data_IF_601411731579
#
_entry.id   IF_601411731579
#
_cell.length_a   1.000
_cell.length_b   1.000
_cell.length_c   1.000
_cell.angle_alpha   90.00
_cell.angle_beta   90.00
_cell.angle_gamma   90.00
#
_symmetry.space_group_name_H-M   'P 1'
#
loop_
_entity.id
_entity.type
_entity.pdbx_description
1 polymer ?
#
# COMPACT_ATOMS: atom_id res chain seq x y z
N UNK A 1 37.61 -23.09 -36.63
CA UNK A 1 37.02 -24.12 -35.98
C UNK A 1 36.50 -23.38 -34.12
N UNK A 2 36.11 -23.02 -33.96
CA UNK A 2 35.58 -22.93 -31.90
C UNK A 2 35.97 -21.50 -31.68
N UNK A 3 34.82 -20.63 -31.49
CA UNK A 3 34.24 -20.32 -30.44
C UNK A 3 34.49 -20.58 -29.12
N UNK A 4 35.25 -19.68 -28.09
CA UNK A 4 34.73 -19.83 -26.44
C UNK A 4 34.63 -18.32 -26.08
N UNK A 5 33.03 -18.02 -26.34
CA UNK A 5 32.69 -16.92 -25.29
C UNK A 5 33.84 -15.91 -24.49
N UNK A 6 33.84 -14.17 -24.58
CA UNK A 6 32.50 -13.39 -24.43
C UNK A 6 31.57 -13.89 -23.57
N UNK A 7 32.25 -14.23 -22.30
CA UNK A 7 31.62 -14.06 -21.23
C UNK A 7 32.21 -13.85 -19.85
N UNK A 8 32.48 -12.34 -19.78
CA UNK A 8 33.44 -12.02 -18.23
C UNK A 8 32.70 -10.69 -18.17
N UNK A 9 31.11 -10.35 -18.58
CA UNK A 9 30.64 -8.94 -18.47
C UNK A 9 29.03 -8.82 -17.81
N UNK A 10 28.63 -9.69 -17.46
CA UNK A 10 27.32 -10.34 -17.22
C UNK A 10 26.77 -11.24 -16.22
N UNK A 11 27.54 -10.71 -15.30
CA UNK A 11 27.53 -11.39 -13.69
C UNK A 11 28.16 -10.17 -12.48
N UNK A 12 27.38 -9.51 -12.55
CA UNK A 12 27.28 -7.93 -11.18
C UNK A 12 26.66 -6.86 -11.76
N UNK A 13 25.42 -6.92 -12.80
CA UNK A 13 24.30 -5.99 -13.09
C UNK A 13 23.01 -7.02 -12.15
N UNK A 14 24.08 -6.86 -10.61
CA UNK A 14 22.86 -7.49 -9.60
C UNK A 14 22.09 -6.12 -9.68
N UNK A 15 20.65 -6.99 -10.21
CA UNK A 15 19.49 -5.71 -10.02
C UNK A 15 19.47 -5.20 -8.32
N UNK A 16 20.22 -4.61 -7.85
CA UNK A 16 19.82 -3.78 -6.46
C UNK A 16 18.71 -3.33 -6.63
N UNK A 17 17.64 -3.90 -7.15
CA UNK A 17 15.96 -3.55 -6.72
C UNK A 17 15.95 -3.12 -5.49
N UNK A 18 16.51 -2.52 -4.73
CA UNK A 18 15.86 -1.94 -3.78
C UNK A 18 14.30 -2.03 -3.18
N UNK A 19 14.00 -3.29 -2.63
CA UNK A 19 12.65 -3.18 -2.26
C UNK A 19 12.03 -2.05 -1.55
N UNK A 20 11.77 -0.90 -2.38
CA UNK A 20 11.42 0.38 -1.99
C UNK A 20 10.35 0.15 -1.45
N UNK A 21 9.90 0.04 -0.37
CA UNK A 21 8.28 0.85 0.17
C UNK A 21 7.54 1.73 -0.49
N UNK A 22 6.33 1.74 -0.91
CA UNK A 22 5.56 2.50 -1.63
C UNK A 22 4.89 3.64 -0.67
N UNK A 23 4.77 4.47 -0.91
CA UNK A 23 3.36 5.61 -0.23
C UNK A 23 2.38 5.85 -1.05
N UNK A 24 1.36 5.71 -1.58
CA UNK A 24 0.13 6.43 -2.35
C UNK A 24 -0.68 7.24 -1.26
N UNK A 25 -1.33 8.01 -2.35
CA UNK A 25 -2.27 9.06 -0.51
C UNK A 25 -3.33 9.07 -1.57
N UNK A 26 -4.85 8.99 -1.45
CA UNK A 26 -5.92 9.04 -2.11
C UNK A 26 -7.18 9.69 -0.99
N UNK A 27 -7.91 10.01 -2.10
CA UNK A 27 -8.83 11.52 -1.23
C UNK A 27 -10.33 10.32 -2.06
N UNK A 28 -11.46 10.10 -1.11
CA UNK A 28 -12.28 9.72 -1.47
C UNK A 28 -13.35 11.30 -0.84
N UNK A 29 -14.33 10.92 -1.62
CA UNK A 29 -15.49 12.52 -1.83
C UNK A 29 -16.25 12.18 -0.25
N UNK A 30 -15.78 10.80 0.26
CA UNK A 30 -17.16 10.91 1.20
C UNK A 30 -16.43 10.48 3.27
N UNK A 31 -17.19 10.97 4.34
CA UNK A 31 -16.60 10.93 5.12
C UNK A 31 -16.31 9.22 6.17
N UNK A 32 -15.25 9.64 6.65
CA UNK A 32 -14.70 8.25 7.51
C UNK A 32 -15.55 7.31 8.03
N UNK A 33 -16.44 7.66 8.59
CA UNK A 33 -17.86 6.79 8.87
C UNK A 33 -18.16 5.95 7.92
N UNK A 34 -18.39 6.55 6.53
CA UNK A 34 -19.06 5.96 5.10
C UNK A 34 -18.07 5.22 4.16
N UNK A 35 -16.81 6.20 4.88
CA UNK A 35 -15.71 5.30 4.20
C UNK A 35 -14.58 3.80 4.10
N UNK A 36 -15.26 3.31 5.58
CA UNK A 36 -14.56 2.31 6.09
C UNK A 36 -15.35 1.01 5.69
N UNK A 37 -16.96 0.90 5.88
CA UNK A 37 -17.39 -0.07 5.01
C UNK A 37 -17.38 -0.56 4.02
N UNK A 38 -16.97 1.17 2.92
CA UNK A 38 -17.29 0.81 1.63
C UNK A 38 -15.87 0.27 1.01
N UNK A 39 -14.77 0.65 2.16
CA UNK A 39 -13.06 0.10 1.48
C UNK A 39 -13.26 -1.55 1.62
N UNK A 40 -13.94 -1.90 2.87
CA UNK A 40 -14.55 -3.34 3.58
C UNK A 40 -15.39 -4.15 2.28
N UNK A 41 -16.33 -3.83 1.71
CA UNK A 41 -17.13 -3.67 1.10
C UNK A 41 -16.27 -3.90 -0.40
N UNK A 42 -15.54 -3.30 -1.22
CA UNK A 42 -15.01 -3.10 -2.02
C UNK A 42 -13.89 -4.31 -2.35
N UNK A 43 -12.91 -4.12 -1.08
CA UNK A 43 -12.14 -5.39 -0.95
C UNK A 43 -12.50 -6.48 -1.32
N UNK A 44 -13.73 -7.12 -0.60
CA UNK A 44 -14.53 -8.12 -0.49
C UNK A 44 -15.11 -8.76 -2.15
N UNK A 45 -15.95 -7.61 -2.80
CA UNK A 45 -16.23 -7.68 -3.77
C UNK A 45 -15.00 -7.63 -5.26
N UNK A 46 -13.82 -6.94 -4.96
CA UNK A 46 -12.97 -7.72 -5.13
C UNK A 46 -11.87 -8.80 -5.42
N UNK A 47 -12.66 -9.42 -4.38
CA UNK A 47 -11.96 -11.30 -4.51
C UNK A 47 -11.00 -10.31 -3.53
N UNK A 48 -10.59 -9.93 -2.79
CA UNK A 48 -9.07 -9.56 -2.13
C UNK A 48 -9.28 -10.36 -0.84
N UNK A 49 -8.78 -11.21 -0.44
CA UNK A 49 -8.75 -12.08 1.35
C UNK A 49 -7.45 -11.10 1.85
N UNK A 50 -7.80 -11.08 3.07
CA UNK A 50 -6.63 -10.19 3.98
C UNK A 50 -7.02 -10.53 5.43
N UNK A 51 -5.85 -10.04 5.61
CA UNK A 51 -6.39 -10.83 7.53
C UNK A 51 -5.31 -9.01 8.43
N UNK A 52 -6.44 -8.81 9.07
CA UNK A 52 -6.15 -7.43 9.73
C UNK A 52 -4.93 -8.11 11.05
N UNK A 53 -3.65 -7.48 11.17
CA UNK A 53 -2.74 -7.41 12.36
C UNK A 53 -2.88 -6.07 13.31
N UNK A 54 -3.44 -5.26 13.30
CA UNK A 54 -3.42 -4.50 13.73
C UNK A 54 -4.67 -2.95 13.43
N UNK A 55 -5.52 -2.48 14.42
CA UNK A 55 -6.31 -1.62 13.80
C UNK A 55 -5.89 0.07 14.90
N UNK A 56 -5.74 1.07 14.46
CA UNK A 56 -4.72 2.10 15.22
C UNK A 56 -5.84 2.89 15.08
N UNK A 57 -6.18 3.44 16.47
CA UNK A 57 -7.49 4.56 17.03
C UNK A 57 -6.49 5.62 16.97
N UNK A 58 -7.07 6.73 16.70
CA UNK A 58 -6.21 8.43 16.67
C UNK A 58 -6.08 8.75 18.26
N UNK A 59 -6.82 8.72 19.16
CA UNK A 59 -6.39 8.87 20.50
C UNK A 59 -5.87 8.38 21.05
N UNK A 60 -5.53 6.83 20.78
CA UNK A 60 -4.23 6.32 21.41
C UNK A 60 -3.09 6.03 20.41
N UNK A 61 -2.88 5.89 19.58
CA UNK A 61 -1.65 5.48 18.42
C UNK A 61 -1.54 6.70 17.74
N UNK A 62 -2.23 8.14 17.52
CA UNK A 62 -2.02 8.82 17.04
C UNK A 62 -2.30 9.13 15.13
N UNK A 63 -2.86 8.14 15.11
CA UNK A 63 -3.01 7.77 13.31
C UNK A 63 -4.75 6.56 13.56
N UNK A 64 -5.51 7.11 12.89
CA UNK A 64 -6.17 6.10 12.61
C UNK A 64 -6.12 5.40 11.55
N UNK A 65 -6.11 3.90 11.44
CA UNK A 65 -5.82 2.88 9.92
C UNK A 65 -5.91 1.61 11.06
N UNK A 66 -5.35 0.88 9.48
CA UNK A 66 -5.31 -0.47 9.59
C UNK A 66 -4.04 -1.08 9.39
N UNK A 67 -3.56 -1.86 9.86
CA UNK A 67 -2.44 -2.96 9.23
C UNK A 67 -3.00 -4.36 9.07
N UNK A 68 -3.07 -4.67 7.30
CA UNK A 68 -3.64 -5.43 6.97
C UNK A 68 -2.44 -6.38 6.26
N UNK A 69 -2.78 -7.60 6.44
CA UNK A 69 -1.45 -8.48 5.09
C UNK A 69 -2.50 -9.11 3.86
N UNK A 70 -2.32 -9.02 2.69
CA UNK A 70 -3.06 -10.09 1.53
C UNK A 70 -2.84 -11.35 1.61
N UNK A 71 -3.63 -11.78 0.70
CA UNK A 71 -3.80 -13.21 0.56
C UNK A 71 -3.97 -13.47 -0.86
N UNK A 72 -3.42 -14.78 -1.55
CA UNK A 72 -1.74 -15.25 -1.15
C UNK A 72 -0.88 -14.49 -0.71
N UNK A 73 0.09 -14.57 -0.29
CA UNK A 73 1.53 -14.43 0.10
C UNK A 73 1.73 -13.24 1.25
N UNK A 74 0.70 -13.45 2.17
CA UNK A 74 1.16 -12.21 3.37
C UNK A 74 1.71 -10.78 3.37
N UNK A 75 1.96 -10.62 2.45
CA UNK A 75 2.14 -9.07 1.87
C UNK A 75 1.09 -7.81 2.52
N UNK A 76 2.38 -6.96 3.40
CA UNK A 76 2.04 -6.45 4.15
C UNK A 76 1.56 -4.86 3.60
N UNK A 77 0.39 -4.34 4.04
CA UNK A 77 -0.35 -2.59 3.70
C UNK A 77 -1.00 -1.86 4.80
N UNK A 78 -0.23 -0.95 5.17
CA UNK A 78 -0.54 -0.18 6.24
C UNK A 78 -1.10 1.13 5.73
N UNK A 79 -2.39 1.16 6.24
CA UNK A 79 -3.66 1.89 5.67
C UNK A 79 -3.66 2.92 6.85
N UNK A 80 -3.29 4.38 6.44
CA UNK A 80 -3.35 5.36 7.43
C UNK A 80 -4.80 6.22 6.88
N UNK A 81 -5.90 6.62 7.52
CA UNK A 81 -7.33 7.26 7.52
C UNK A 81 -7.17 8.48 8.07
N UNK A 82 -7.56 10.09 7.20
CA UNK A 82 -7.64 10.91 7.88
C UNK A 82 -8.55 11.47 7.60
N UNK A 83 -10.00 12.10 8.28
CA UNK A 83 -10.76 13.06 8.13
C UNK A 83 -10.73 13.88 7.49
N UNK A 84 -10.86 14.56 6.41
CA UNK A 84 -10.61 16.13 6.68
C UNK A 84 -12.21 17.08 6.81
N UNK A 85 -12.39 17.36 7.90
CA UNK A 85 -13.67 18.04 8.28
C UNK A 85 -14.92 17.12 8.15
N UNK A 86 -14.90 15.82 8.18
CA UNK A 86 -16.09 15.03 8.11
C UNK A 86 -16.83 15.38 6.62
N UNK A 87 -16.46 15.85 5.68
CA UNK A 87 -16.29 16.30 3.94
C UNK A 87 -15.72 15.00 3.06
N UNK A 88 -14.65 15.09 3.40
CA UNK A 88 -13.73 13.84 2.74
C UNK A 88 -12.66 13.05 3.57
N UNK A 89 -12.41 12.06 2.98
CA UNK A 89 -11.00 11.34 3.70
C UNK A 89 -9.72 10.91 2.79
N UNK A 90 -8.92 11.08 3.44
CA UNK A 90 -7.59 11.03 2.95
C UNK A 90 -7.40 9.87 3.02
N UNK A 91 -6.57 8.75 2.75
CA UNK A 91 -6.13 7.54 2.93
C UNK A 91 -4.76 7.19 2.61
N UNK A 92 -3.92 7.21 3.22
CA UNK A 92 -2.64 6.69 2.93
C UNK A 92 -2.16 5.44 2.77
N UNK A 93 -1.71 5.24 1.84
CA UNK A 93 -0.96 3.59 1.32
C UNK A 93 -0.03 3.23 1.53
N UNK A 94 0.50 2.44 2.14
CA UNK A 94 1.85 2.35 2.54
C UNK A 94 1.76 1.06 2.16
N UNK A 95 2.86 0.47 0.93
CA UNK A 95 3.28 -0.97 0.08
C UNK A 95 4.47 -1.30 0.64
N UNK A 96 4.51 -3.14 1.38
CA UNK A 96 5.30 -3.24 1.66
C UNK A 96 6.18 -3.87 0.27
N UNK A 97 5.66 -4.25 -0.92
CA UNK A 97 6.20 -4.55 -1.99
C UNK A 97 5.63 -3.32 -3.41
N UNK A 98 5.92 -2.56 -3.70
CA UNK A 98 5.42 -1.96 -5.01
C UNK A 98 4.65 -2.29 -6.37
N UNK A 99 4.75 -3.97 -6.25
CA UNK A 99 4.19 -4.08 -7.23
C UNK A 99 2.26 -4.89 -6.54
N UNK A 100 1.91 -4.59 -5.17
CA UNK A 100 0.79 -4.27 -4.47
C UNK A 100 -0.19 -3.16 -5.27
N UNK A 101 0.93 -1.89 -5.89
CA UNK A 101 0.27 -0.55 -5.99
C UNK A 101 -0.76 -0.57 -6.76
N UNK A 102 -0.56 -1.53 -7.61
CA UNK A 102 -1.55 -1.66 -9.07
C UNK A 102 -2.61 -1.80 -8.58
N UNK A 103 -3.61 -2.86 -7.76
CA UNK A 103 -4.30 -3.95 -7.01
C UNK A 103 -5.05 -2.82 -5.99
N UNK A 104 -4.51 -1.96 -6.03
CA UNK A 104 -5.26 -0.65 -4.89
C UNK A 104 -5.31 0.45 -5.54
N UNK A 105 -4.13 0.86 -6.48
CA UNK A 105 -4.94 1.92 -7.26
C UNK A 105 -5.98 1.74 -7.74
N UNK A 106 -6.30 0.39 -8.48
CA UNK A 106 -7.67 0.03 -9.19
C UNK A 106 -8.80 0.13 -7.90
N UNK A 107 -8.67 -0.49 -7.20
CA UNK A 107 -9.88 -0.70 -6.07
C UNK A 107 -9.71 0.94 -5.72
N UNK A 108 -9.25 1.79 -5.76
CA UNK A 108 -9.66 2.98 -5.32
C UNK A 108 -9.70 4.16 -6.34
N UNK A 109 -9.44 3.94 -7.31
CA UNK A 109 -10.16 4.86 -8.43
C UNK A 109 -10.76 4.22 -9.46
N UNK A 110 -10.96 2.92 -8.85
CA UNK A 110 -12.21 2.34 -9.81
C UNK A 110 -13.71 1.82 -9.31
N UNK A 111 -13.17 1.11 -8.23
CA UNK A 111 -14.74 0.70 -7.23
C UNK A 111 -14.93 1.87 -5.92
N UNK A 112 -13.98 3.16 -5.76
CA UNK A 112 -14.41 3.90 -4.76
C UNK A 112 -14.59 5.16 -5.50
N UNK A 113 -14.02 5.29 -6.71
CA UNK A 113 -14.23 6.55 -7.42
C UNK A 113 -13.66 7.89 -6.53
N UNK A 114 -12.19 7.50 -5.86
CA UNK A 114 -11.22 7.87 -5.43
C UNK A 114 -10.35 9.37 -6.23
N UNK A 115 -9.89 10.05 -6.27
CA UNK A 115 -8.65 10.82 -6.57
C UNK A 115 -7.10 10.29 -5.95
N UNK A 116 -6.72 10.12 -6.79
CA UNK A 116 -4.83 10.08 -6.27
C UNK A 116 -4.30 11.53 -6.59
N UNK A 117 -3.79 12.04 -4.76
CA UNK A 117 -3.20 12.92 -4.55
C UNK A 117 -1.97 12.80 -4.64
N UNK A 118 -1.56 12.30 -4.38
CA UNK A 118 -0.13 12.16 -4.34
C UNK A 118 0.92 10.76 -3.98
N UNK A 119 2.47 10.95 -4.52
CA UNK A 119 2.86 9.85 -4.74
C UNK A 119 3.85 10.23 -3.46
N UNK A 120 4.73 8.98 -2.39
CA UNK A 120 5.47 9.55 -1.52
C UNK A 120 6.46 8.45 -1.58
N UNK A 121 7.93 8.80 -1.14
CA UNK A 121 8.37 7.81 -0.18
C UNK A 121 8.01 7.04 1.09
N UNK A 122 8.23 6.22 1.49
CA UNK A 122 7.84 5.59 2.82
C UNK A 122 8.88 6.26 3.47
N UNK A 123 8.15 6.82 4.91
CA UNK A 123 9.09 7.80 5.95
C UNK A 123 9.61 6.77 6.70
N UNK A 124 10.51 7.50 7.47
CA UNK A 124 11.33 6.17 8.30
C UNK A 124 10.62 5.14 9.61
N UNK A 125 8.93 6.06 9.67
CA UNK A 125 7.90 4.96 10.57
C UNK A 125 7.38 3.88 10.03
N UNK A 126 8.06 2.85 8.88
CA UNK A 126 7.11 1.80 8.93
C UNK A 126 7.18 0.81 10.24
N UNK A 127 5.89 -0.01 9.96
CA UNK A 127 5.62 -0.46 11.27
C UNK A 127 6.92 -1.99 11.42
N UNK A 128 7.10 -2.52 12.78
CA UNK A 128 7.94 -3.62 12.21
C UNK A 128 8.10 -4.72 11.71
N UNK A 129 9.04 -4.94 10.93
CA UNK A 129 9.29 -5.99 10.11
C UNK A 129 8.71 -5.70 8.71
N UNK A 130 8.98 -4.05 8.53
CA UNK A 130 9.22 -3.77 6.80
C UNK A 130 10.32 -4.34 6.53
N UNK A 131 10.42 -3.76 4.99
CA UNK A 131 11.95 -3.60 4.52
C UNK A 131 12.37 -1.93 5.01
N UNK A 132 13.44 -1.87 5.52
CA UNK A 132 14.38 -0.60 5.61
C UNK A 132 13.97 0.25 4.23
N UNK A 133 13.42 1.61 4.76
CA UNK A 133 13.60 2.57 3.27
C UNK A 133 15.11 2.55 2.86
#
# INVERSE_FOLDING_TARGET
>A
MRRYYLIAAIAAFLITGSLMAEKRIYRAPQPVGTFIPALIDAMGNAGLKFKVHQTYDEKTDGKLGLLLSLKPGQRLVDLGIHDENGKSTLVTVTFQDPGDSGVFNRLFTQNLNMTEVGLGKVDGNVPSGWPAP
#
